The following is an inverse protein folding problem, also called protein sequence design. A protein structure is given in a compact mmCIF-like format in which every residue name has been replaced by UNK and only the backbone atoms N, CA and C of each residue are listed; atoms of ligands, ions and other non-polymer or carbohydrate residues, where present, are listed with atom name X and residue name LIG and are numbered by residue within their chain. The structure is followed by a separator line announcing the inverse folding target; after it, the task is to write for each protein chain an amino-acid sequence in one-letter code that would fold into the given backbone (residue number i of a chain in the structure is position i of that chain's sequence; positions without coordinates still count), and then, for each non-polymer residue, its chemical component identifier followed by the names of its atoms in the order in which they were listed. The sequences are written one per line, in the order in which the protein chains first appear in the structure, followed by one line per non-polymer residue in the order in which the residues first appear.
data_IF_237001927816
#
_entry.id   IF_237001927816
#
_cell.length_a   1.000
_cell.length_b   1.000
_cell.length_c   1.000
_cell.angle_alpha   90.00
_cell.angle_beta   90.00
_cell.angle_gamma   90.00
#
_symmetry.space_group_name_H-M   'P 1'
#
loop_
_entity.id
_entity.type
_entity.pdbx_description
1 polymer ?
#
# COMPACT_ATOMS: atom_id res chain seq x y z
N UNK A 1 -10.18 -31.06 -24.01
CA UNK A 1 -10.87 -30.34 -22.63
C UNK A 1 -10.11 -30.95 -21.31
N UNK A 2 -9.44 -29.89 -21.02
CA UNK A 2 -9.10 -30.74 -19.79
C UNK A 2 -9.47 -30.29 -18.41
N UNK A 3 -9.40 -31.61 -17.43
CA UNK A 3 -10.33 -31.13 -16.12
C UNK A 3 -9.46 -31.18 -14.76
N UNK A 4 -9.01 -29.98 -13.57
CA UNK A 4 -8.52 -30.52 -12.97
C UNK A 4 -9.92 -30.01 -11.58
N UNK A 5 -9.42 -31.41 -10.47
CA UNK A 5 -10.47 -31.69 -9.72
C UNK A 5 -10.09 -31.55 -8.31
N UNK A 6 -10.55 -30.59 -7.12
CA UNK A 6 -9.52 -30.28 -6.20
C UNK A 6 -11.00 -30.14 -4.76
N UNK A 7 -10.36 -31.71 -4.28
CA UNK A 7 -11.48 -31.83 -3.04
C UNK A 7 -11.15 -30.84 -1.30
N UNK A 8 -12.37 -30.18 -1.34
CA UNK A 8 -12.16 -29.02 -0.53
C UNK A 8 -12.29 -29.71 1.02
N UNK A 9 -11.66 -30.07 1.71
CA UNK A 9 -11.93 -30.34 3.33
C UNK A 9 -11.36 -29.17 4.59
N UNK A 10 -12.37 -29.44 5.52
CA UNK A 10 -13.61 -30.41 5.77
C UNK A 10 -14.69 -29.69 5.19
N UNK A 11 -15.64 -30.44 5.00
CA UNK A 11 -16.82 -29.92 4.29
C UNK A 11 -17.42 -29.07 4.42
N UNK A 12 -17.06 -28.79 5.75
CA UNK A 12 -17.95 -27.21 5.81
C UNK A 12 -17.70 -25.81 5.36
N UNK A 13 -15.77 -26.44 4.97
CA UNK A 13 -15.82 -24.91 4.08
C UNK A 13 -16.81 -24.70 2.90
N UNK A 14 -16.50 -25.82 2.14
CA UNK A 14 -17.61 -25.52 1.25
C UNK A 14 -19.38 -24.75 1.05
N UNK A 15 -19.36 -25.12 2.37
CA UNK A 15 -20.65 -24.05 2.48
C UNK A 15 -20.32 -22.95 2.42
N UNK A 16 -19.84 -22.34 2.87
CA UNK A 16 -19.07 -20.74 3.12
C UNK A 16 -18.26 -20.22 1.94
N UNK A 17 -17.96 -20.96 0.96
CA UNK A 17 -17.31 -20.65 -0.03
C UNK A 17 -17.15 -20.07 -1.14
N UNK A 18 -17.82 -18.72 -0.82
CA UNK A 18 -18.75 -17.78 -1.36
C UNK A 18 -17.64 -17.47 -2.85
N UNK A 19 -16.60 -17.37 -2.84
CA UNK A 19 -15.23 -16.89 -3.35
C UNK A 19 -14.88 -17.66 -4.42
N UNK A 20 -15.52 -19.17 -4.34
CA UNK A 20 -14.75 -20.46 -5.03
C UNK A 20 -14.72 -20.14 -6.76
N UNK A 21 -16.18 -19.80 -7.25
CA UNK A 21 -16.24 -19.30 -8.38
C UNK A 21 -15.20 -18.25 -9.02
N UNK A 22 -14.59 -17.36 -8.48
CA UNK A 22 -13.73 -16.66 -8.87
C UNK A 22 -11.98 -17.37 -9.18
N UNK A 23 -12.20 -18.28 -8.81
CA UNK A 23 -10.85 -19.36 -9.04
C UNK A 23 -9.97 -19.61 -10.35
N UNK A 24 -8.87 -19.48 -11.18
CA UNK A 24 -8.46 -19.54 -12.26
C UNK A 24 -7.26 -20.28 -12.40
N UNK A 25 -7.04 -21.13 -13.46
CA UNK A 25 -5.74 -21.24 -13.77
C UNK A 25 -4.85 -21.15 -14.83
N UNK A 26 -3.53 -21.12 -14.16
CA UNK A 26 -2.42 -20.10 -15.08
C UNK A 26 -2.01 -21.54 -15.46
N UNK A 27 -1.60 -20.96 -16.83
CA UNK A 27 -0.45 -22.21 -17.34
C UNK A 27 0.65 -22.30 -17.03
N UNK A 28 1.78 -22.35 -17.24
CA UNK A 28 3.75 -22.62 -16.50
C UNK A 28 4.25 -21.10 -16.86
N UNK A 29 3.98 -20.29 -18.08
CA UNK A 29 4.41 -19.10 -18.43
C UNK A 29 3.34 -17.98 -17.80
N UNK A 30 2.17 -17.90 -17.24
CA UNK A 30 1.78 -17.61 -16.29
C UNK A 30 0.69 -16.98 -16.91
N UNK A 31 -0.17 -16.93 -18.01
CA UNK A 31 -1.19 -17.44 -18.93
C UNK A 31 -2.29 -17.63 -18.14
N UNK A 32 -3.70 -17.00 -18.11
CA UNK A 32 -4.71 -17.22 -17.51
C UNK A 32 -5.70 -18.09 -18.49
N UNK A 33 -5.84 -19.41 -18.27
CA UNK A 33 -6.71 -20.07 -19.21
C UNK A 33 -8.52 -19.57 -18.60
N UNK A 34 -9.05 -18.96 -19.95
CA UNK A 34 -10.54 -19.30 -19.45
C UNK A 34 -10.81 -20.43 -19.06
N UNK A 35 -11.21 -20.65 -17.64
CA UNK A 35 -11.67 -21.52 -16.82
C UNK A 35 -13.19 -21.47 -16.29
N UNK A 36 -13.90 -22.63 -16.76
CA UNK A 36 -15.08 -22.68 -16.17
C UNK A 36 -15.04 -23.36 -14.93
N UNK A 37 -15.26 -22.48 -13.62
CA UNK A 37 -15.16 -23.27 -12.20
C UNK A 37 -16.43 -23.50 -11.76
N UNK A 38 -16.38 -24.49 -10.94
CA UNK A 38 -18.20 -24.91 -10.42
C UNK A 38 -17.21 -26.04 -9.36
N UNK A 39 -18.02 -25.56 -8.12
CA UNK A 39 -17.77 -26.25 -6.60
C UNK A 39 -19.30 -26.71 -6.36
N UNK A 40 -18.79 -28.25 -6.81
CA UNK A 40 -20.18 -29.14 -6.26
C UNK A 40 -20.18 -29.88 -5.01
N UNK A 41 -20.56 -29.80 -3.93
CA UNK A 41 -20.72 -30.26 -2.86
C UNK A 41 -19.26 -29.75 -2.37
N UNK A 42 -18.43 -30.95 -2.25
CA UNK A 42 -16.78 -30.72 -1.64
C UNK A 42 -16.05 -30.43 -3.06
N UNK A 43 -16.17 -30.47 -3.95
CA UNK A 43 -15.31 -31.00 -4.66
C UNK A 43 -15.30 -29.42 -6.15
N UNK A 44 -14.26 -28.45 -6.11
CA UNK A 44 -13.91 -27.35 -7.21
C UNK A 44 -13.00 -28.34 -8.31
N UNK A 45 -14.39 -27.87 -9.44
CA UNK A 45 -14.04 -28.90 -10.77
C UNK A 45 -13.80 -27.15 -11.76
N UNK A 46 -12.74 -27.57 -12.42
CA UNK A 46 -11.48 -26.60 -13.06
C UNK A 46 -11.72 -27.02 -14.54
N UNK A 47 -12.75 -26.72 -15.54
CA UNK A 47 -12.13 -27.03 -17.25
C UNK A 47 -12.31 -25.92 -17.70
N UNK A 48 -11.32 -26.58 -18.54
CA UNK A 48 -10.47 -25.69 -19.09
C UNK A 48 -10.00 -25.97 -20.95
N UNK A 49 -10.26 -25.60 -21.98
CA UNK A 49 -9.52 -25.93 -23.58
C UNK A 49 -8.70 -26.72 -23.71
N UNK A 50 -7.17 -26.86 -22.82
CA UNK A 50 -5.75 -27.56 -22.94
C UNK A 50 -5.86 -27.96 -21.78
N UNK A 51 -5.14 -29.35 -21.66
CA UNK A 51 -4.98 -30.38 -20.83
C UNK A 51 -3.41 -30.74 -20.15
N UNK A 52 -2.90 -29.68 -20.39
CA UNK A 52 -1.71 -29.33 -19.91
C UNK A 52 -1.61 -29.19 -18.05
N UNK A 53 -0.31 -29.21 -17.63
CA UNK A 53 -0.38 -28.91 -16.35
C UNK A 53 -0.24 -27.14 -15.92
N UNK A 54 -1.00 -27.19 -14.57
CA UNK A 54 -1.50 -25.78 -14.37
C UNK A 54 -1.81 -25.74 -12.49
N UNK A 55 -1.46 -24.31 -12.69
CA UNK A 55 -1.70 -24.07 -11.23
C UNK A 55 -2.75 -23.19 -10.88
N UNK A 56 -3.38 -23.44 -9.79
CA UNK A 56 -4.83 -23.31 -9.40
C UNK A 56 -4.65 -22.22 -8.32
N UNK A 57 -5.13 -20.95 -8.67
CA UNK A 57 -5.36 -19.97 -8.20
C UNK A 57 -6.65 -19.46 -7.43
N UNK A 58 -6.64 -20.00 -6.13
CA UNK A 58 -7.72 -19.35 -5.14
C UNK A 58 -8.20 -18.89 -4.10
N UNK A 59 -8.96 -18.30 -3.92
CA UNK A 59 -9.17 -17.41 -1.89
C UNK A 59 -9.65 -18.84 -1.22
N UNK A 60 -8.62 -18.65 -0.20
CA UNK A 60 -8.77 -20.04 0.67
C UNK A 60 -8.84 -19.08 2.34
N UNK A 61 -9.46 -19.88 3.45
CA UNK A 61 -9.75 -19.31 4.81
C UNK A 61 -8.26 -19.66 5.01
N UNK A 62 -7.33 -18.81 5.63
CA UNK A 62 -5.99 -19.17 6.86
C UNK A 62 -5.81 -18.29 8.05
N UNK A 63 -6.26 -19.20 9.42
CA UNK A 63 -6.62 -18.34 10.27
C UNK A 63 -5.71 -17.30 10.82
N UNK A 64 -5.79 -16.36 11.36
CA UNK A 64 -5.35 -15.02 11.34
C UNK A 64 -4.95 -13.88 10.06
N UNK A 65 -4.94 -14.37 8.57
CA UNK A 65 -4.91 -14.21 7.10
C UNK A 65 -6.26 -13.99 7.12
N UNK A 66 -7.17 -14.61 7.05
CA UNK A 66 -8.67 -13.87 6.27
C UNK A 66 -8.61 -14.94 5.02
N UNK A 67 -9.41 -14.76 3.69
CA UNK A 67 -8.76 -15.15 2.54
C UNK A 67 -8.08 -14.63 1.68
N UNK A 68 -6.82 -15.41 1.91
CA UNK A 68 -5.95 -14.58 0.99
C UNK A 68 -5.81 -15.28 -0.43
N UNK A 69 -5.45 -15.17 -1.54
CA UNK A 69 -5.59 -15.86 -2.88
C UNK A 69 -4.10 -16.74 -2.49
N UNK A 70 -4.31 -17.89 -2.75
CA UNK A 70 -3.29 -19.12 -2.65
C UNK A 70 -3.29 -19.26 -4.05
N UNK A 71 -2.15 -20.33 -4.14
CA UNK A 71 -1.50 -20.81 -5.53
C UNK A 71 -1.03 -22.44 -5.34
N UNK A 72 -1.53 -23.50 -5.76
CA UNK A 72 -0.48 -24.28 -5.72
C UNK A 72 0.47 -24.82 -6.51
N UNK A 73 1.13 -25.85 -6.52
CA UNK A 73 2.06 -25.90 -7.68
C UNK A 73 1.60 -25.99 -8.67
N UNK A 74 2.69 -26.35 -10.13
CA UNK A 74 2.04 -26.69 -11.00
C UNK A 74 1.84 -28.28 -10.87
N UNK A 75 0.79 -28.67 -11.20
CA UNK A 75 -0.28 -30.01 -11.22
C UNK A 75 -0.88 -30.47 -12.96
N UNK A 76 -0.28 -31.58 -12.75
CA UNK A 76 -1.16 -32.27 -14.18
C UNK A 76 -2.18 -32.42 -14.15
N UNK A 77 -3.24 -32.82 -14.74
CA UNK A 77 -4.30 -33.51 -14.82
C UNK A 77 -4.41 -34.94 -14.13
N UNK A 78 -5.54 -35.27 -13.24
CA UNK A 78 -5.76 -36.34 -12.55
C UNK A 78 -7.09 -36.82 -12.47
N UNK A 79 -7.16 -38.16 -12.89
CA UNK A 79 -8.46 -38.73 -12.42
C UNK A 79 -9.05 -39.32 -10.99
N UNK A 80 -8.32 -38.43 -10.39
CA UNK A 80 -8.77 -38.38 -8.43
C UNK A 80 -8.54 -36.88 -8.39
N UNK A 81 -9.52 -36.56 -7.56
CA UNK A 81 -9.40 -35.45 -6.72
C UNK A 81 -8.17 -35.03 -6.10
N UNK A 82 -7.67 -33.36 -6.40
CA UNK A 82 -6.21 -33.16 -5.82
C UNK A 82 -7.03 -32.34 -4.29
N UNK A 83 -6.27 -33.13 -2.81
CA UNK A 83 -6.79 -32.59 -1.88
C UNK A 83 -5.83 -31.04 -1.69
N UNK A 84 -7.08 -30.12 -2.01
CA UNK A 84 -7.14 -28.60 -2.41
C UNK A 84 -5.72 -28.47 -1.11
N UNK A 85 -5.90 -27.88 -0.09
CA UNK A 85 -5.31 -27.52 1.15
C UNK A 85 -3.81 -27.66 1.46
N UNK A 86 -3.90 -29.45 0.98
CA UNK A 86 -2.37 -29.59 0.77
C UNK A 86 -1.71 -29.38 -0.38
N UNK A 87 -2.24 -29.05 -1.76
CA UNK A 87 -1.31 -28.39 -2.70
C UNK A 87 -1.44 -26.61 -2.47
N UNK A 88 -2.28 -26.78 -1.89
CA UNK A 88 -2.00 -25.01 -1.29
C UNK A 88 -0.99 -24.48 -0.74
N UNK A 89 -0.77 -25.28 0.62
CA UNK A 89 0.32 -25.76 1.17
C UNK A 89 2.12 -25.96 0.66
N UNK A 90 1.54 -26.84 -0.27
CA UNK A 90 3.07 -27.18 -1.52
C UNK A 90 3.26 -25.82 -1.96
N UNK A 91 2.43 -25.34 -2.67
CA UNK A 91 2.38 -24.45 -3.28
C UNK A 91 3.54 -22.89 -2.59
N UNK A 92 2.66 -22.58 -1.15
CA UNK A 92 3.02 -21.73 -0.79
C UNK A 92 4.28 -21.94 0.11
N UNK A 93 4.33 -22.81 0.09
CA UNK A 93 5.85 -23.44 0.95
C UNK A 93 7.13 -23.11 0.06
N UNK A 94 6.35 -23.67 -0.85
CA UNK A 94 7.92 -23.34 -2.51
C UNK A 94 8.00 -21.80 -2.91
N UNK A 95 6.76 -21.01 -2.83
CA UNK A 95 6.69 -19.51 -3.24
C UNK A 95 7.99 -18.83 -2.11
N UNK A 96 7.37 -19.31 -0.66
CA UNK A 96 7.89 -18.48 0.16
C UNK A 96 9.17 -19.01 0.32
N UNK A 97 9.68 -19.98 0.08
CA UNK A 97 11.28 -20.60 0.15
C UNK A 97 11.95 -19.72 -1.01
N UNK A 98 11.40 -19.82 -1.97
CA UNK A 98 11.85 -19.21 -3.36
C UNK A 98 12.45 -17.73 -2.77
N UNK A 99 11.43 -17.09 -2.45
CA UNK A 99 11.74 -15.48 -2.22
C UNK A 99 12.68 -15.36 -0.86
N UNK A 100 12.55 -16.28 0.18
CA UNK A 100 13.34 -15.88 0.99
C UNK A 100 14.94 -16.06 0.43
N UNK A 101 15.40 -17.07 -0.01
CA UNK A 101 17.05 -17.59 -0.77
C UNK A 101 16.83 -16.22 -1.78
N UNK A 102 15.78 -15.56 -2.56
CA UNK A 102 16.20 -14.59 -3.62
C UNK A 102 16.64 -12.97 -2.67
N UNK A 103 16.09 -12.99 -1.54
CA UNK A 103 16.38 -11.91 -0.58
C UNK A 103 18.02 -12.25 0.27
N UNK A 104 17.76 -13.69 0.50
CA UNK A 104 19.08 -13.67 1.36
C UNK A 104 20.26 -13.49 0.25
N UNK A 105 20.16 -13.55 -1.26
CA UNK A 105 21.03 -14.04 -2.36
C UNK A 105 21.35 -12.55 -2.43
N UNK A 106 20.11 -11.53 -2.48
CA UNK A 106 20.58 -10.35 -2.86
C UNK A 106 20.62 -8.95 -1.08
N UNK A 107 21.42 -10.29 0.13
CA UNK A 107 21.87 -9.59 0.97
C UNK A 107 21.17 -9.43 2.23
N UNK A 108 19.52 -9.72 1.79
CA UNK A 108 18.85 -9.32 2.95
C UNK A 108 18.87 -10.57 4.32
N UNK A 109 19.16 -10.39 5.58
CA UNK A 109 19.30 -10.77 6.79
C UNK A 109 17.91 -11.90 7.06
N UNK A 110 18.00 -13.17 6.99
CA UNK A 110 16.48 -13.83 7.38
C UNK A 110 16.97 -13.58 8.55
N UNK A 111 15.69 -13.67 9.29
CA UNK A 111 15.82 -14.29 10.61
C UNK A 111 15.43 -15.57 11.30
N UNK A 112 15.60 -15.73 12.91
CA UNK A 112 15.45 -16.94 12.97
C UNK A 112 13.93 -17.48 13.17
N UNK A 113 13.07 -16.54 13.57
CA UNK A 113 11.67 -16.51 13.42
C UNK A 113 11.17 -17.02 12.39
N UNK A 114 11.76 -16.94 11.26
CA UNK A 114 11.42 -17.09 10.05
C UNK A 114 11.42 -18.83 9.58
N UNK A 115 12.36 -19.02 10.19
CA UNK A 115 13.49 -20.33 9.93
C UNK A 115 12.99 -21.24 10.57
N UNK A 116 12.55 -21.12 11.83
CA UNK A 116 11.15 -21.96 12.71
C UNK A 116 10.37 -22.32 12.64
N UNK A 117 9.59 -21.18 11.88
CA UNK A 117 8.23 -21.19 11.33
C UNK A 117 8.28 -22.08 9.89
N UNK A 118 9.32 -21.56 9.14
CA UNK A 118 9.66 -22.36 7.58
C UNK A 118 9.89 -23.90 7.59
N UNK A 119 10.53 -24.32 9.19
CA UNK A 119 10.80 -25.66 9.32
C UNK A 119 9.35 -26.45 9.92
N UNK A 120 9.05 -25.80 10.97
CA UNK A 120 7.53 -26.29 11.44
C UNK A 120 6.28 -26.43 10.14
N UNK A 121 5.77 -24.97 9.43
CA UNK A 121 5.47 -25.55 8.49
C UNK A 121 5.97 -27.24 7.33
N UNK A 122 7.11 -26.99 6.98
CA UNK A 122 7.57 -28.15 6.27
C UNK A 122 7.33 -29.58 6.91
N UNK A 123 7.35 -29.61 8.02
CA UNK A 123 7.42 -31.16 9.28
C UNK A 123 5.84 -31.25 8.55
N UNK A 124 5.18 -30.34 9.14
CA UNK A 124 3.52 -30.59 9.33
C UNK A 124 3.01 -31.04 8.35
N UNK A 125 3.14 -29.86 6.48
CA UNK A 125 3.09 -30.95 5.62
C UNK A 125 3.47 -31.94 5.01
N UNK A 126 5.07 -32.74 5.70
CA UNK A 126 5.30 -33.76 5.20
C UNK A 126 4.76 -34.77 5.87
N UNK A 127 4.22 -34.50 6.98
CA UNK A 127 3.18 -35.64 7.84
C UNK A 127 1.97 -35.29 7.32
N UNK A 128 1.64 -34.30 6.92
CA UNK A 128 -0.12 -34.33 6.06
C UNK A 128 0.10 -34.67 4.69
N UNK A 129 1.02 -35.14 3.91
CA UNK A 129 1.54 -35.82 2.55
C UNK A 129 1.63 -36.90 2.98
N UNK A 130 2.00 -37.77 3.85
CA UNK A 130 2.50 -39.11 4.75
C UNK A 130 0.65 -39.63 4.54
N UNK A 131 -0.32 -38.82 5.33
CA UNK A 131 -1.55 -39.67 5.94
C UNK A 131 -2.45 -40.04 3.97
N UNK A 132 -1.94 -40.53 3.54
CA UNK A 132 -2.93 -40.76 1.93
C UNK A 132 -3.99 -41.41 2.30
N UNK A 133 -3.73 -42.15 3.43
CA UNK A 133 -5.10 -42.92 3.58
C UNK A 133 -6.03 -42.69 4.68
N UNK A 134 -6.19 -40.94 5.02
CA UNK A 134 -6.72 -40.69 5.79
C UNK A 134 -6.48 -39.02 5.28
N UNK A 135 -7.72 -38.21 4.72
CA UNK A 135 -7.94 -37.10 3.80
C UNK A 135 -8.03 -36.22 4.78
N UNK A 136 -9.28 -36.78 5.76
CA UNK A 136 -9.17 -35.34 7.23
C UNK A 136 -8.14 -34.97 8.18
N UNK A 137 -7.01 -36.33 8.24
CA UNK A 137 -5.87 -35.93 9.33
C UNK A 137 -5.09 -35.06 8.06
N UNK A 138 -4.82 -35.84 7.32
CA UNK A 138 -4.58 -34.70 6.25
C UNK A 138 -4.06 -33.80 5.48
N UNK A 139 -6.09 -33.06 5.81
CA UNK A 139 -6.35 -31.69 5.81
C UNK A 139 -5.75 -30.77 6.67
N UNK A 140 -6.21 -31.39 8.15
CA UNK A 140 -5.72 -30.72 9.38
C UNK A 140 -4.45 -30.74 9.65
N UNK A 141 -3.79 -31.50 9.09
CA UNK A 141 -2.24 -31.01 9.11
C UNK A 141 -1.60 -30.10 8.03
N UNK A 142 -2.39 -30.18 7.14
CA UNK A 142 -1.93 -29.04 5.77
C UNK A 142 -2.17 -27.99 6.16
N UNK A 143 -3.50 -27.80 6.94
CA UNK A 143 -4.47 -26.19 7.10
C UNK A 143 -3.15 -25.88 8.22
N UNK A 144 -2.82 -26.39 9.52
CA UNK A 144 -1.77 -26.07 10.19
C UNK A 144 -0.08 -25.70 9.46
N UNK A 145 -0.25 -26.65 8.75
CA UNK A 145 1.25 -25.88 7.73
C UNK A 145 0.91 -24.69 6.96
N UNK A 146 0.03 -24.50 6.15
CA UNK A 146 -0.71 -23.33 5.99
C UNK A 146 -0.36 -22.35 6.36
N UNK A 147 -1.06 -21.71 7.70
CA UNK A 147 -1.28 -21.10 8.52
C UNK A 147 0.42 -20.88 8.94
N UNK A 148 1.50 -21.78 9.24
CA UNK A 148 2.51 -21.70 9.89
C UNK A 148 3.48 -20.80 8.43
N UNK A 149 2.99 -21.42 7.44
CA UNK A 149 3.82 -20.72 6.21
C UNK A 149 3.39 -19.24 5.89
N UNK A 150 2.23 -19.02 5.85
CA UNK A 150 2.00 -17.60 6.43
C UNK A 150 2.41 -17.06 7.21
N UNK A 151 2.08 -17.41 8.55
CA UNK A 151 3.24 -16.84 9.36
C UNK A 151 4.88 -16.30 9.13
N UNK A 152 5.42 -17.30 8.74
CA UNK A 152 6.38 -17.23 8.34
C UNK A 152 6.47 -16.02 6.75
N UNK A 153 5.80 -16.01 6.02
CA UNK A 153 5.65 -15.01 4.75
C UNK A 153 5.64 -13.61 5.59
N UNK A 154 4.64 -13.66 6.61
CA UNK A 154 4.63 -12.04 6.72
C UNK A 154 5.65 -11.80 7.96
N UNK A 155 6.02 -12.20 8.16
CA UNK A 155 7.89 -12.67 8.99
C UNK A 155 8.60 -11.90 8.48
N UNK A 156 8.76 -12.70 7.15
CA UNK A 156 9.69 -12.31 6.00
C UNK A 156 9.58 -10.79 4.82
N UNK A 157 8.14 -10.46 4.98
CA UNK A 157 7.74 -9.19 4.56
C UNK A 157 8.24 -8.54 5.40
N UNK A 158 7.84 -8.54 6.37
CA UNK A 158 8.52 -7.61 7.79
C UNK A 158 9.94 -7.05 7.78
N UNK A 159 10.42 -8.10 7.63
CA UNK A 159 12.17 -8.27 7.95
C UNK A 159 11.88 -7.43 6.86
N UNK A 160 12.23 -7.39 5.66
CA UNK A 160 12.39 -7.24 4.02
C UNK A 160 12.03 -5.89 3.98
N UNK A 161 10.74 -5.08 4.28
CA UNK A 161 10.46 -3.98 4.96
C UNK A 161 11.23 -2.89 5.64
N UNK A 162 11.64 -3.56 6.94
CA UNK A 162 12.31 -2.98 7.92
C UNK A 162 13.68 -2.67 7.38
N UNK A 163 14.59 -3.49 7.00
CA UNK A 163 16.05 -3.52 6.24
C UNK A 163 16.50 -2.96 4.81
N UNK A 164 15.13 -2.54 4.63
CA UNK A 164 15.24 -1.78 3.30
C UNK A 164 15.04 -0.53 3.41
N UNK A 165 13.97 -0.49 4.69
CA UNK A 165 14.03 1.26 5.39
C UNK A 165 14.85 1.52 5.56
N UNK A 166 15.69 0.86 6.34
CA UNK A 166 17.04 0.98 7.51
C UNK A 166 17.98 1.38 6.19
N UNK A 167 18.20 0.25 4.81
CA UNK A 167 19.15 0.86 4.02
C UNK A 167 18.89 2.04 3.59
N UNK A 168 17.87 2.34 2.93
CA UNK A 168 17.60 3.68 2.35
C UNK A 168 18.19 5.10 3.12
N UNK A 169 17.47 4.92 4.81
CA UNK A 169 17.80 5.89 5.58
C UNK A 169 19.52 6.26 5.52
N UNK A 170 20.43 4.94 5.68
CA UNK A 170 21.64 5.29 5.46
C UNK A 170 22.15 5.83 4.11
N UNK A 171 21.43 5.13 3.04
CA UNK A 171 22.58 5.85 1.40
C UNK A 171 21.74 6.95 1.18
N UNK A 172 20.87 7.48 1.43
CA UNK A 172 19.76 8.43 0.89
C UNK A 172 19.96 9.77 2.41
N UNK A 173 19.96 10.90 2.06
CA UNK A 173 19.15 11.85 3.29
C UNK A 173 18.31 12.27 3.33
N UNK A 174 17.14 11.74 2.61
CA UNK A 174 15.42 11.79 2.12
C UNK A 174 15.29 10.41 1.11
N UNK A 175 13.98 9.89 1.63
CA UNK A 175 13.18 8.99 0.76
C UNK A 175 12.95 9.77 -0.62
N UNK A 176 12.90 8.64 -2.01
CA UNK A 176 12.92 8.81 -3.05
C UNK A 176 11.54 9.81 -3.53
N UNK A 177 10.32 9.36 -2.30
CA UNK A 177 8.64 9.16 -2.15
C UNK A 177 8.76 10.23 -0.99
N UNK A 178 7.91 11.03 -0.76
CA UNK A 178 7.65 11.63 0.49
C UNK A 178 6.17 11.52 0.79
N UNK A 179 6.22 11.42 1.91
CA UNK A 179 4.61 10.81 2.27
C UNK A 179 4.39 11.96 3.53
N UNK A 180 3.08 12.69 3.53
CA UNK A 180 3.05 14.01 4.16
C UNK A 180 1.27 13.88 3.87
N UNK A 181 0.96 14.96 4.90
CA UNK A 181 0.06 15.42 4.31
C UNK A 181 -0.20 17.29 5.37
N UNK A 182 -1.57 18.07 4.69
CA UNK A 182 -1.57 19.61 5.22
C UNK A 182 -1.57 19.46 6.54
N UNK A 183 -0.77 20.15 6.90
CA UNK A 183 -0.79 20.80 8.55
C UNK A 183 -1.69 21.93 9.39
N UNK A 184 -2.57 21.49 9.92
CA UNK A 184 -3.44 22.42 10.77
C UNK A 184 -2.78 22.61 12.08
N UNK A 185 -3.66 23.49 12.95
CA UNK A 185 -3.37 23.54 14.67
C UNK A 185 -3.49 22.28 15.35
N UNK A 186 -3.86 21.55 14.90
CA UNK A 186 -4.46 19.79 15.69
C UNK A 186 -2.96 19.34 15.70
N UNK A 187 -1.88 19.66 14.56
CA UNK A 187 -0.35 18.63 14.93
C UNK A 187 0.46 19.36 15.91
N UNK A 188 -0.06 20.21 16.61
CA UNK A 188 0.62 21.31 17.81
C UNK A 188 0.67 20.57 19.26
N UNK A 189 -0.94 19.54 18.78
CA UNK A 189 -1.54 19.10 20.48
C UNK A 189 -1.28 17.65 20.13
N UNK A 190 -1.36 16.97 21.77
CA UNK A 190 -1.07 15.68 21.52
C UNK A 190 -2.09 14.63 21.75
N UNK A 191 -2.82 13.83 20.86
CA UNK A 191 -1.78 12.67 20.75
C UNK A 191 -1.21 13.20 19.10
N UNK A 192 -2.11 13.87 18.10
CA UNK A 192 -1.82 13.90 16.85
C UNK A 192 -0.43 14.68 16.60
N UNK A 193 0.58 15.28 17.12
CA UNK A 193 1.54 15.43 17.01
C UNK A 193 2.52 14.11 16.86
N UNK A 194 2.57 13.01 17.83
CA UNK A 194 3.09 12.05 18.06
C UNK A 194 3.01 11.30 16.88
N UNK A 195 1.82 11.13 16.58
CA UNK A 195 1.05 10.04 15.59
C UNK A 195 1.70 10.41 14.05
N UNK A 196 1.76 12.03 13.85
CA UNK A 196 1.82 12.64 12.93
C UNK A 196 3.37 12.33 12.18
N UNK A 197 4.47 12.83 13.37
CA UNK A 197 5.66 12.99 13.28
C UNK A 197 6.40 11.42 13.23
N UNK A 198 5.30 10.39 13.74
CA UNK A 198 5.82 8.87 13.38
C UNK A 198 5.18 8.10 11.95
N UNK A 199 4.49 8.76 11.44
CA UNK A 199 4.43 8.02 10.73
C UNK A 199 4.56 9.14 8.89
N UNK A 200 4.83 10.38 9.11
CA UNK A 200 4.91 10.75 7.75
C UNK A 200 6.37 11.61 7.75
N UNK A 201 6.84 11.35 6.53
CA UNK A 201 8.03 12.25 6.12
C UNK A 201 8.55 13.70 5.76
N UNK A 202 7.19 13.69 5.41
CA UNK A 202 6.92 15.21 4.47
C UNK A 202 5.96 16.32 5.81
N UNK A 203 5.54 17.62 5.00
CA UNK A 203 4.56 18.15 5.56
C UNK A 203 4.05 19.36 4.71
N UNK A 204 2.97 19.71 4.26
CA UNK A 204 2.40 20.32 3.82
C UNK A 204 1.98 21.63 4.32
N UNK A 205 2.50 22.93 4.81
CA UNK A 205 2.62 23.84 5.57
C UNK A 205 1.53 24.48 4.85
N UNK A 206 -0.10 25.24 4.67
CA UNK A 206 -0.74 25.94 4.64
C UNK A 206 -0.66 27.72 3.92
N UNK A 207 0.51 27.92 3.69
CA UNK A 207 1.03 29.07 3.50
C UNK A 207 -0.10 30.09 2.34
N UNK A 208 -1.48 30.16 2.75
CA UNK A 208 -2.42 30.85 1.56
C UNK A 208 -2.48 31.87 2.20
N UNK A 209 -2.83 33.08 0.65
CA UNK A 209 -2.31 34.25 0.83
C UNK A 209 -3.27 34.72 1.39
N UNK A 210 -5.02 34.56 1.46
CA UNK A 210 -6.09 34.82 1.89
C UNK A 210 -6.08 34.87 3.93
N UNK A 211 -5.51 33.87 4.10
CA UNK A 211 -5.02 33.20 5.65
C UNK A 211 -4.14 34.10 6.26
N UNK A 212 -3.25 34.64 5.41
CA UNK A 212 -1.99 34.97 5.59
C UNK A 212 -1.95 37.00 6.03
N UNK A 213 -2.88 37.39 5.09
CA UNK A 213 -3.16 38.83 4.55
C UNK A 213 -4.64 38.69 5.11
N UNK A 214 -5.51 38.67 5.97
CA UNK A 214 -7.32 38.93 5.67
C UNK A 214 -7.33 40.31 5.36
N UNK A 215 -6.34 40.95 5.91
CA UNK A 215 -6.49 42.84 6.13
C UNK A 215 -5.67 43.32 5.30
N UNK A 216 -5.29 44.19 4.44
CA UNK A 216 -4.30 44.89 3.66
C UNK A 216 -3.37 45.15 4.48
N UNK A 217 -2.11 44.62 4.65
CA UNK A 217 -1.07 44.84 5.43
C UNK A 217 -1.27 44.47 6.59
N UNK A 218 -1.59 43.76 6.94
CA UNK A 218 -1.97 43.04 8.70
C UNK A 218 -1.73 41.63 8.11
N UNK A 219 -0.52 41.05 8.75
CA UNK A 219 0.35 39.63 8.28
C UNK A 219 0.09 39.12 9.49
N UNK A 220 -0.62 37.54 9.34
CA UNK A 220 -0.64 36.72 10.83
C UNK A 220 0.11 35.39 9.83
N UNK A 221 1.10 35.79 10.80
CA UNK A 221 2.40 34.73 10.45
C UNK A 221 2.52 33.25 11.63
N UNK A 222 2.21 34.13 12.73
CA UNK A 222 2.21 33.33 14.22
C UNK A 222 2.05 31.64 14.40
N UNK A 223 0.88 31.14 13.56
CA UNK A 223 0.41 29.55 13.36
C UNK A 223 1.73 28.60 12.51
N UNK A 224 1.48 29.65 10.73
CA UNK A 224 2.62 28.87 10.36
C UNK A 224 4.04 29.28 10.86
N UNK A 225 4.34 29.84 11.95
CA UNK A 225 5.75 30.13 12.29
C UNK A 225 6.13 28.51 13.24
N UNK A 226 5.02 28.75 13.78
CA UNK A 226 4.88 27.50 14.77
C UNK A 226 5.02 25.98 14.17
N UNK A 227 4.18 25.84 13.31
CA UNK A 227 3.81 24.70 12.37
C UNK A 227 5.39 24.51 11.30
N UNK A 228 6.04 25.24 10.93
CA UNK A 228 7.16 25.36 10.44
C UNK A 228 8.44 25.00 11.59
N UNK A 229 8.01 25.49 12.82
CA UNK A 229 9.39 25.12 13.85
C UNK A 229 9.03 23.64 14.21
N UNK A 230 8.04 23.51 14.30
CA UNK A 230 7.40 21.39 14.45
C UNK A 230 7.85 20.56 13.35
N UNK A 231 8.11 21.29 12.48
CA UNK A 231 8.78 20.00 11.34
C UNK A 231 10.07 20.06 11.43
N UNK A 232 10.47 21.52 11.51
CA UNK A 232 12.28 21.70 11.50
C UNK A 232 13.04 20.67 12.68
N UNK A 233 12.03 20.77 13.88
CA UNK A 233 12.44 20.06 15.21
C UNK A 233 12.41 18.53 14.91
N UNK A 234 11.14 17.97 13.64
CA UNK A 234 11.02 16.70 14.01
C UNK A 234 11.98 16.34 12.15
N UNK A 235 12.75 17.15 11.70
CA UNK A 235 13.05 16.25 10.16
C UNK A 235 12.92 16.70 9.69
N UNK A 236 11.23 17.19 9.17
CA UNK A 236 10.37 16.54 8.59
C UNK A 236 10.72 17.68 6.85
N UNK A 237 10.52 17.19 5.42
CA UNK A 237 11.04 17.86 4.07
C UNK A 237 9.15 19.19 4.78
N UNK A 238 9.33 19.94 4.18
CA UNK A 238 8.65 21.05 4.23
C UNK A 238 8.52 21.46 2.92
N UNK A 239 6.68 21.41 2.75
CA UNK A 239 6.48 21.94 1.68
C UNK A 239 5.44 23.25 1.72
N UNK A 240 5.71 24.32 1.19
CA UNK A 240 4.97 25.28 1.66
C UNK A 240 3.98 25.39 0.49
N UNK A 241 2.76 26.07 0.77
CA UNK A 241 1.17 26.78 -0.19
C UNK A 241 0.29 25.81 -0.19
N UNK A 242 -0.98 26.40 -1.29
CA UNK A 242 -0.41 27.00 -2.01
C UNK A 242 -0.55 28.22 -1.87
N UNK A 243 0.28 28.81 -2.30
CA UNK A 243 0.60 30.50 -2.03
C UNK A 243 -0.32 31.61 -2.46
N UNK A 244 -0.87 31.03 -4.17
CA UNK A 244 -2.03 31.77 -4.69
C UNK A 244 -2.81 30.52 -4.97
N UNK A 245 -4.39 30.75 -4.54
CA UNK A 245 -5.43 30.28 -4.54
C UNK A 245 -6.09 30.59 -5.56
N UNK A 246 -6.16 30.47 -7.13
CA UNK A 246 -6.84 31.34 -8.05
C UNK A 246 -8.53 30.41 -7.86
N UNK A 247 -9.02 29.90 -6.88
CA UNK A 247 -10.53 29.18 -6.89
C UNK A 247 -11.07 30.67 -5.88
N UNK A 248 -12.75 30.59 -5.86
CA UNK A 248 -13.30 31.37 -5.29
C UNK A 248 -13.23 31.09 -4.16
N UNK A 249 -12.93 32.84 -3.47
CA UNK A 249 -12.25 32.82 -2.40
C UNK A 249 -11.15 32.85 -1.96
N UNK A 250 -10.24 32.19 -2.92
CA UNK A 250 -8.63 31.39 -2.48
C UNK A 250 -7.90 32.86 -2.09
N UNK A 251 -7.87 33.40 -3.20
CA UNK A 251 -7.36 35.30 -2.53
C UNK A 251 -7.74 36.21 -1.46
N UNK A 252 -7.17 37.06 -1.15
CA UNK A 252 -7.73 38.23 -0.13
C UNK A 252 -9.28 39.06 -0.64
N UNK A 253 -9.80 39.11 0.31
CA UNK A 253 -10.66 39.47 -0.19
C UNK A 253 -10.89 41.13 -0.98
N UNK A 254 -9.73 41.70 0.25
CA UNK A 254 -9.25 43.11 -0.20
C UNK A 254 -8.80 43.52 -1.42
N UNK A 255 -8.41 42.37 -2.80
CA UNK A 255 -7.65 42.37 -3.76
C UNK A 255 -9.05 42.74 -4.74
N UNK A 256 -10.33 42.31 -4.20
CA UNK A 256 -11.74 43.04 -5.51
C UNK A 256 -11.89 44.15 -5.83
N UNK A 257 -10.99 45.37 -5.51
CA UNK A 257 -11.40 46.68 -6.15
C UNK A 257 -10.49 46.81 -6.71
N UNK A 258 -9.05 46.03 -7.16
CA UNK A 258 -7.79 45.97 -7.82
C UNK A 258 -8.20 45.31 -9.16
N UNK A 259 -8.63 44.08 -9.11
CA UNK A 259 -9.33 43.38 -10.44
C UNK A 259 -9.16 43.62 -11.20
N UNK A 260 -9.93 45.07 -11.75
CA UNK A 260 -9.35 45.64 -13.23
C UNK A 260 -8.38 46.00 -13.34
N UNK A 261 -7.10 46.45 -12.34
CA UNK A 261 -6.11 47.31 -12.48
C UNK A 261 -4.90 46.11 -12.27
N UNK A 262 -4.40 45.39 -13.53
CA UNK A 262 -3.36 43.96 -13.49
C UNK A 262 -2.37 44.11 -13.09
N UNK A 263 -1.55 45.47 -13.31
CA UNK A 263 -0.15 45.86 -13.04
C UNK A 263 -0.48 46.34 -11.23
N UNK A 264 -1.06 46.76 -10.24
CA UNK A 264 -1.00 46.83 -9.44
C UNK A 264 -1.13 45.64 -9.19
N UNK A 265 -2.00 44.55 -9.43
CA UNK A 265 -2.40 43.57 -8.90
C UNK A 265 -1.06 42.30 -8.80
N UNK A 266 -0.24 42.47 -10.13
CA UNK A 266 0.62 41.85 -10.31
C UNK A 266 2.10 42.20 -8.95
N UNK A 267 2.46 43.79 -8.72
CA UNK A 267 2.31 43.87 -7.85
C UNK A 267 2.54 43.44 -6.63
N UNK A 268 1.25 43.63 -5.84
CA UNK A 268 0.69 43.13 -4.60
C UNK A 268 1.15 41.55 -4.88
N UNK A 269 0.67 40.76 -5.58
CA UNK A 269 1.02 39.27 -5.44
C UNK A 269 2.62 38.88 -5.64
N UNK A 270 3.53 40.14 -6.19
CA UNK A 270 4.96 39.86 -6.00
C UNK A 270 5.52 39.96 -4.61
N UNK A 271 4.75 41.35 -3.96
CA UNK A 271 4.95 41.87 -2.70
C UNK A 271 4.50 40.53 -1.83
N UNK A 272 3.71 39.89 -1.39
CA UNK A 272 3.59 38.96 -0.96
C UNK A 272 4.49 37.28 -1.02
N UNK A 273 4.51 37.18 -2.82
CA UNK A 273 5.48 36.34 -2.79
C UNK A 273 6.91 36.53 -2.34
N UNK A 274 7.10 37.34 -2.28
CA UNK A 274 8.77 38.13 -1.80
C UNK A 274 8.64 37.72 -0.22
N UNK A 275 7.73 38.82 0.55
CA UNK A 275 7.32 38.42 2.34
C UNK A 275 7.74 36.99 2.25
N UNK A 276 6.71 35.92 1.95
CA UNK A 276 6.35 35.02 2.19
C UNK A 276 7.83 33.94 1.95
N UNK A 277 8.57 33.92 1.10
CA UNK A 277 9.61 33.22 0.39
C UNK A 277 10.76 33.83 1.53
N UNK A 278 10.81 35.28 1.80
CA UNK A 278 12.16 35.64 2.16
C UNK A 278 11.99 35.41 3.97
N UNK A 279 10.51 35.45 4.51
CA UNK A 279 10.36 34.98 5.95
C UNK A 279 10.61 33.38 6.01
N UNK A 280 10.63 32.23 4.95
CA UNK A 280 10.95 31.34 5.43
C UNK A 280 12.04 30.79 4.32
N UNK A 281 13.21 31.81 4.01
CA UNK A 281 14.21 31.42 3.57
C UNK A 281 15.05 30.58 4.16
N UNK A 282 15.93 29.51 3.39
CA UNK A 282 16.52 28.58 4.18
C UNK A 282 16.20 27.52 4.98
N UNK A 283 14.54 27.15 5.25
CA UNK A 283 13.63 26.95 6.15
C UNK A 283 13.07 26.01 5.08
N UNK A 284 11.97 26.22 4.10
CA UNK A 284 11.46 25.68 2.71
C UNK A 284 12.44 25.52 1.92
N UNK A 285 12.19 24.54 1.47
CA UNK A 285 12.92 24.27 -0.40
C UNK A 285 11.73 23.85 -1.23
N UNK A 286 10.37 23.61 -0.82
CA UNK A 286 9.39 23.07 -1.71
C UNK A 286 8.50 23.63 -1.93
N UNK A 287 7.86 25.01 -2.98
CA UNK A 287 6.91 25.57 -3.15
C UNK A 287 6.21 25.54 -3.45
N UNK A 288 4.92 25.20 -3.60
CA UNK A 288 3.17 25.78 -4.36
C UNK A 288 2.87 27.11 -4.53
N UNK A 289 3.36 27.69 -5.39
CA UNK A 289 3.17 29.19 -5.59
C UNK A 289 2.03 28.86 -6.15
N UNK A 290 0.82 28.45 -7.11
CA UNK A 290 -0.33 28.60 -7.77
C UNK A 290 -1.15 27.26 -7.75
N UNK A 291 -2.28 27.23 -7.24
CA UNK A 291 -3.07 26.01 -7.59
C UNK A 291 -4.70 27.13 -7.86
N UNK A 292 -5.34 25.76 -8.54
CA UNK A 292 -6.33 25.86 -8.98
C UNK A 292 -6.18 27.00 -10.49
N UNK A 293 -5.53 27.33 -10.83
CA UNK A 293 -5.29 28.26 -11.99
C UNK A 293 -5.93 27.95 -13.31
N UNK A 294 -6.67 26.51 -13.56
CA UNK A 294 -7.21 25.53 -14.99
C UNK A 294 -9.14 25.75 -14.24
N UNK A 295 -9.36 26.21 -12.97
CA UNK A 295 -10.69 26.28 -12.40
C UNK A 295 -11.18 27.65 -12.16
N UNK A 296 -10.54 28.37 -12.06
CA UNK A 296 -10.61 30.10 -12.73
C UNK A 296 -11.57 30.32 -11.09
N UNK A 297 -12.19 31.79 -11.50
CA UNK A 297 -13.04 32.10 -10.24
C UNK A 297 -12.48 32.85 -9.12
N UNK A 298 -11.52 33.21 -8.99
CA UNK A 298 -10.42 33.89 -8.35
C UNK A 298 -10.64 35.59 -8.92
N UNK A 299 -11.19 36.57 -8.58
CA UNK A 299 -10.75 37.87 -8.46
C UNK A 299 -11.79 38.36 -10.33
N UNK A 300 -12.47 37.25 -11.08
CA UNK A 300 -13.09 37.12 -12.14
C UNK A 300 -11.61 37.45 -13.33
N UNK A 301 -11.03 36.66 -13.26
CA UNK A 301 -9.81 37.19 -13.97
C UNK A 301 -9.78 36.51 -14.98
N UNK A 302 -9.51 36.51 -16.67
CA UNK A 302 -9.50 35.89 -17.73
C UNK A 302 -8.21 34.72 -17.89
N UNK A 303 -8.21 34.11 -19.13
CA UNK A 303 -6.69 33.15 -18.94
C UNK A 303 -5.70 33.65 -19.56
N UNK A 304 -6.06 35.29 -20.41
CA UNK A 304 -5.09 35.85 -20.92
C UNK A 304 -4.36 36.99 -19.56
N UNK A 305 -5.24 37.15 -18.13
CA UNK A 305 -4.99 37.92 -17.05
C UNK A 305 -4.49 36.73 -15.71
#
# INVERSE_FOLDING_TARGET
MGVMRFLALPAEIANDWRDASSAYVTALDGRVFAARVELTDSVLSCTRASSESGKLHVAWPVEGFGRPVLTTASLPESDQPYLLVLELARGKIGEVREQAFQWQFAGMMISDDFREQQRKAFQLFSKASAAKGDPQTASGLAQQALESICTAAATLARSYTVQRQQSRALSQSHPPALLGCTLDDSVLTEPHRSTFFQTFSAAAVPIEWSRVEPVEGEYRWQLLDTLVESCQRKRCIIRAGPMLDLSTGGLPSWLSPWAADFLNLQSFVCDFMETAVSRYAGRIRIWEVSARGNIGGGLALTEEQ
#
